data_IF_626988635592
#
_entry.id   IF_626988635592
#
_cell.length_a   1.000
_cell.length_b   1.000
_cell.length_c   1.000
_cell.angle_alpha   90.00
_cell.angle_beta   90.00
_cell.angle_gamma   90.00
#
_symmetry.space_group_name_H-M   'P 1'
#
loop_
_entity.id
_entity.type
_entity.pdbx_description
1 polymer ?
#
# COMPACT_ATOMS: atom_id res chain seq x y z
N UNK A 1 -17.89 27.12 24.29
CA UNK A 1 -17.32 26.58 23.48
C UNK A 1 -16.15 26.14 23.22
N UNK A 2 -14.79 25.20 23.34
CA UNK A 2 -14.05 25.48 23.02
C UNK A 2 -13.97 24.93 21.59
N UNK A 3 -13.11 25.83 20.33
CA UNK A 3 -13.12 25.45 19.30
C UNK A 3 -11.68 24.97 18.59
N UNK A 4 -11.88 23.64 18.92
CA UNK A 4 -10.66 22.92 18.42
C UNK A 4 -9.44 23.26 17.52
N UNK A 5 -10.46 23.62 16.17
CA UNK A 5 -10.04 23.83 15.00
C UNK A 5 -9.10 25.25 15.13
N UNK A 6 -9.01 26.11 16.39
CA UNK A 6 -8.08 26.91 16.69
C UNK A 6 -7.01 26.68 17.34
N UNK A 7 -7.21 25.38 17.82
CA UNK A 7 -5.81 25.54 18.38
C UNK A 7 -4.65 24.94 17.23
N UNK A 8 -3.08 25.74 17.80
CA UNK A 8 -2.05 25.55 16.95
C UNK A 8 -1.98 24.07 16.92
N UNK A 9 -1.68 23.62 17.95
CA UNK A 9 -1.04 22.48 18.38
C UNK A 9 -1.47 21.50 17.69
N UNK A 10 -3.11 21.51 17.57
CA UNK A 10 -4.08 20.80 16.66
C UNK A 10 -3.51 20.70 15.28
N UNK A 11 -3.64 22.30 15.10
CA UNK A 11 -3.56 21.94 13.70
C UNK A 11 -2.46 21.86 12.97
N UNK A 12 -1.26 21.97 13.96
CA UNK A 12 -0.22 21.67 13.46
C UNK A 12 0.17 19.70 13.39
N UNK A 13 -0.75 19.42 14.08
CA UNK A 13 -0.86 17.70 14.04
C UNK A 13 -1.58 16.79 12.76
N UNK A 14 -2.83 17.93 12.73
CA UNK A 14 -3.56 17.53 11.46
C UNK A 14 -2.93 17.41 10.19
N UNK A 15 -2.11 18.87 10.20
CA UNK A 15 -1.18 19.09 8.75
C UNK A 15 -0.33 18.10 8.85
N UNK A 16 0.12 17.68 9.88
CA UNK A 16 0.87 16.48 9.46
C UNK A 16 0.57 15.17 9.16
N UNK A 17 -0.89 15.19 9.45
CA UNK A 17 -1.57 13.90 9.38
C UNK A 17 -1.52 13.72 7.98
N UNK A 18 -2.67 15.04 7.47
CA UNK A 18 -2.98 14.90 5.99
C UNK A 18 -1.84 14.70 5.08
N UNK A 19 -0.33 15.56 5.52
CA UNK A 19 0.94 14.98 4.54
C UNK A 19 0.93 13.57 4.70
N UNK A 20 0.98 12.99 5.57
CA UNK A 20 1.06 12.23 6.04
C UNK A 20 -0.11 11.19 5.16
N UNK A 21 -1.35 11.17 5.03
CA UNK A 21 -2.17 10.38 4.35
C UNK A 21 -2.01 10.46 2.73
N UNK A 22 -1.36 11.49 2.49
CA UNK A 22 -1.19 11.84 0.95
C UNK A 22 -0.03 11.06 0.60
N UNK A 23 1.27 10.92 1.08
CA UNK A 23 2.49 10.12 1.39
C UNK A 23 2.08 8.71 1.06
N UNK A 24 1.18 7.56 1.72
CA UNK A 24 0.55 7.13 1.55
C UNK A 24 -0.36 6.94 0.38
N UNK A 25 -1.01 7.53 -0.08
CA UNK A 25 -1.87 7.69 -1.53
C UNK A 25 -0.92 7.75 -2.77
N UNK A 26 0.66 8.48 -2.48
CA UNK A 26 0.94 7.87 -3.50
C UNK A 26 1.72 7.01 -3.49
N UNK A 27 2.55 6.66 -2.29
CA UNK A 27 3.44 5.01 -2.31
C UNK A 27 2.18 3.92 -2.66
N UNK A 28 0.97 4.26 -2.42
CA UNK A 28 0.02 3.25 -3.25
C UNK A 28 -0.25 3.16 -4.42
N UNK A 29 -0.43 4.64 -4.80
CA UNK A 29 -0.13 4.90 -6.45
C UNK A 29 0.95 3.97 -7.59
N UNK A 30 2.13 4.45 -6.78
CA UNK A 30 3.42 3.89 -7.09
C UNK A 30 3.31 2.24 -7.47
N UNK A 31 3.01 1.68 -6.42
CA UNK A 31 2.41 0.51 -6.08
C UNK A 31 1.81 -0.81 -7.08
N UNK A 32 0.72 0.31 -7.69
CA UNK A 32 -0.09 -0.17 -7.97
C UNK A 32 0.65 0.02 -9.75
N UNK A 33 1.37 0.90 -10.05
CA UNK A 33 2.04 1.37 -11.38
C UNK A 33 3.12 0.50 -11.58
N UNK A 34 3.99 0.04 -10.41
CA UNK A 34 5.00 -1.09 -10.76
C UNK A 34 4.55 -2.44 -10.81
N UNK A 35 3.16 -2.67 -9.57
CA UNK A 35 3.00 -4.64 -10.16
C UNK A 35 2.25 -4.25 -11.78
N UNK A 36 0.90 -3.17 -12.35
CA UNK A 36 1.21 -3.09 -13.63
C UNK A 36 2.07 -3.74 -14.76
N UNK A 37 3.14 -2.83 -14.32
CA UNK A 37 4.82 -3.30 -14.75
C UNK A 37 5.34 -4.71 -15.08
N UNK A 38 5.41 -4.95 -14.07
CA UNK A 38 5.49 -6.41 -13.16
C UNK A 38 4.46 -7.45 -14.21
N UNK A 39 3.58 -7.33 -14.14
CA UNK A 39 2.23 -8.19 -14.80
C UNK A 39 2.18 -8.06 -16.22
N UNK A 40 2.45 -7.06 -16.56
CA UNK A 40 3.07 -7.14 -18.33
C UNK A 40 4.60 -7.82 -18.77
N UNK A 41 5.40 -7.48 -17.86
CA UNK A 41 6.67 -8.49 -18.02
C UNK A 41 6.11 -9.81 -18.08
N UNK A 42 5.54 -9.95 -17.10
CA UNK A 42 5.25 -11.68 -16.77
C UNK A 42 4.90 -12.06 -18.33
N UNK A 43 3.48 -11.59 -18.39
CA UNK A 43 3.04 -12.05 -19.18
C UNK A 43 3.66 -12.26 -20.57
N UNK A 44 4.42 -11.34 -20.49
CA UNK A 44 5.41 -11.41 -22.22
C UNK A 44 6.31 -12.43 -21.71
N UNK A 45 6.75 -13.01 -20.53
CA UNK A 45 7.74 -13.69 -20.63
C UNK A 45 7.39 -15.38 -20.47
N UNK A 46 5.35 -15.41 -20.05
CA UNK A 46 4.78 -16.50 -20.21
C UNK A 46 5.44 -17.10 -18.65
N UNK A 47 5.18 -16.53 -17.51
CA UNK A 47 5.47 -17.03 -16.49
C UNK A 47 4.11 -15.77 -15.88
N UNK A 48 3.59 -17.41 -14.71
CA UNK A 48 3.01 -16.95 -13.92
C UNK A 48 2.43 -15.76 -13.11
N UNK A 49 1.19 -14.68 -13.47
CA UNK A 49 1.17 -14.00 -12.49
C UNK A 49 1.37 -13.60 -11.37
N UNK A 50 0.29 -14.83 -10.45
CA UNK A 50 0.50 -14.87 -9.14
C UNK A 50 1.47 -15.59 -8.75
N UNK A 51 2.00 -15.46 -7.65
CA UNK A 51 2.92 -15.77 -6.90
C UNK A 51 2.51 -15.68 -5.10
N UNK A 52 2.04 -16.95 -4.78
CA UNK A 52 1.79 -16.90 -3.35
C UNK A 52 2.82 -16.94 -2.45
N UNK A 53 3.96 -17.74 -2.75
CA UNK A 53 5.16 -17.71 -2.10
C UNK A 53 5.76 -16.47 -1.59
N UNK A 54 6.07 -15.18 -2.98
CA UNK A 54 6.15 -14.19 -2.52
C UNK A 54 5.32 -12.87 -1.62
N UNK A 55 4.14 -13.02 -2.52
CA UNK A 55 2.84 -12.55 -1.00
C UNK A 55 3.12 -12.89 -0.13
N UNK A 56 3.13 -14.05 0.93
CA UNK A 56 3.49 -14.33 2.11
C UNK A 56 4.98 -13.83 2.35
N UNK A 57 6.24 -14.17 1.46
CA UNK A 57 7.20 -13.36 1.74
C UNK A 57 7.05 -11.95 1.91
N UNK A 58 6.25 -11.36 1.52
CA UNK A 58 6.18 -9.40 1.50
C UNK A 58 5.80 -9.41 2.98
N UNK A 59 4.36 -10.43 3.31
CA UNK A 59 3.75 -10.01 4.79
C UNK A 59 4.85 -10.26 5.84
N UNK A 60 5.34 -11.05 5.76
CA UNK A 60 6.88 -11.35 7.01
C UNK A 60 7.90 -10.28 6.82
N UNK A 61 8.41 -9.66 5.68
CA UNK A 61 9.15 -9.14 5.41
C UNK A 61 8.60 -7.77 6.33
N UNK A 62 7.25 -7.44 5.83
CA UNK A 62 7.11 -6.03 5.88
C UNK A 62 6.83 -6.44 7.93
N UNK A 63 6.62 -7.20 8.27
CA UNK A 63 6.21 -7.35 9.44
C UNK A 63 7.74 -7.56 10.46
N UNK A 64 8.70 -7.85 10.03
CA UNK A 64 10.00 -7.60 10.51
C UNK A 64 10.93 -6.59 10.60
N UNK A 65 9.93 -5.52 9.14
CA UNK A 65 10.50 -4.15 9.35
C UNK A 65 9.90 -3.71 9.62
N UNK A 66 8.54 -3.85 10.52
CA UNK A 66 8.10 -2.39 11.07
C UNK A 66 8.71 -2.27 12.23
N UNK A 67 8.60 -1.06 12.74
CA UNK A 67 9.50 -0.44 13.96
C UNK A 67 7.98 -0.12 14.90
N UNK A 68 6.78 -0.12 14.88
CA UNK A 68 6.19 0.28 15.71
C UNK A 68 5.15 1.86 14.77
N UNK A 69 4.29 2.04 15.93
CA UNK A 69 3.69 1.65 17.04
C UNK A 69 2.76 0.73 16.87
N UNK A 70 2.23 -0.03 14.97
CA UNK A 70 1.14 -0.59 15.21
C UNK A 70 1.60 -2.25 15.50
N UNK A 71 0.93 -2.89 15.39
CA UNK A 71 1.62 -4.74 15.58
C UNK A 71 1.67 -5.26 14.39
N UNK A 72 2.25 -6.37 14.77
CA UNK A 72 2.75 -7.33 13.05
C UNK A 72 1.02 -7.22 12.66
N UNK A 73 -0.03 -8.13 13.82
CA UNK A 73 -1.45 -8.11 13.00
C UNK A 73 -1.25 -7.50 12.14
N UNK A 74 -1.46 -6.16 12.71
CA UNK A 74 -2.16 -4.68 11.90
C UNK A 74 -1.20 -4.86 10.56
N UNK A 75 0.29 -5.62 10.43
CA UNK A 75 1.02 -5.23 9.36
C UNK A 75 0.58 -6.27 8.01
N UNK A 76 0.24 -6.89 8.99
CA UNK A 76 -0.28 -8.22 8.24
C UNK A 76 -1.63 -7.71 7.18
N UNK A 77 -2.55 -7.44 8.36
CA UNK A 77 -3.72 -7.41 7.51
C UNK A 77 -3.85 -6.05 6.51
N UNK A 78 -2.65 -4.86 6.67
CA UNK A 78 -2.75 -3.93 5.68
C UNK A 78 -1.93 -4.42 4.62
N UNK A 79 -0.85 -5.10 4.77
CA UNK A 79 0.25 -5.90 3.19
C UNK A 79 -0.75 -6.76 2.91
N UNK A 80 -2.15 -7.26 3.07
CA UNK A 80 -3.10 -8.04 2.49
C UNK A 80 -3.69 -7.32 2.03
N UNK A 81 -4.18 -6.34 2.58
CA UNK A 81 -5.36 -5.43 1.46
C UNK A 81 -4.44 -4.58 0.60
N UNK A 82 -3.31 -4.41 0.87
CA UNK A 82 -2.20 -4.09 -0.31
C UNK A 82 -2.07 -4.55 -1.53
N UNK A 83 -2.09 -5.88 -1.12
CA UNK A 83 -1.94 -7.02 -2.38
C UNK A 83 -3.00 -7.72 -2.83
N UNK A 84 -4.30 -7.37 -2.10
CA UNK A 84 -5.41 -7.50 -2.59
C UNK A 84 -5.72 -6.32 -3.71
N UNK A 85 -5.75 -5.06 -3.23
CA UNK A 85 -6.08 -4.07 -4.41
C UNK A 85 -5.01 -3.75 -5.46
N UNK A 86 -3.88 -3.92 -5.16
CA UNK A 86 -2.80 -3.82 -6.18
C UNK A 86 -3.36 -5.08 -7.31
N UNK A 87 -3.20 -6.17 -7.00
CA UNK A 87 -3.95 -7.50 -7.65
C UNK A 87 -4.68 -6.96 -8.21
N UNK A 88 -5.98 -6.52 -7.93
CA UNK A 88 -6.98 -6.34 -8.71
C UNK A 88 -6.74 -4.72 -9.72
N UNK A 89 -5.96 -4.00 -9.30
CA UNK A 89 -5.48 -2.72 -9.83
C UNK A 89 -4.58 -3.39 -11.12
N UNK A 90 -3.90 -3.92 -10.19
CA UNK A 90 -2.72 -4.35 -11.91
C UNK A 90 -2.87 -5.00 -12.75
N UNK A 91 -4.43 -5.66 -13.08
CA UNK A 91 -4.49 -7.35 -13.18
C UNK A 91 -3.91 -6.35 -15.17
N UNK A 92 -3.71 -7.38 -15.97
CA UNK A 92 -3.61 -6.82 -17.24
C UNK A 92 -4.88 -6.67 -17.77
N UNK A 93 -5.92 -7.26 -17.78
CA UNK A 93 -7.64 -6.93 -17.92
C UNK A 93 -7.95 -6.05 -17.89
N UNK A 94 -7.32 -5.14 -17.18
CA UNK A 94 -7.90 -3.57 -17.12
C UNK A 94 -7.41 -2.47 -18.21
N UNK A 95 -5.94 -2.53 -18.52
CA UNK A 95 -5.59 -1.76 -19.62
C UNK A 95 -6.39 -2.32 -21.32
N UNK A 96 -7.60 -3.27 -21.37
CA UNK A 96 -8.22 -3.49 -22.12
C UNK A 96 -9.66 -2.41 -22.49
N UNK A 97 -9.45 -1.12 -21.29
CA UNK A 97 -10.82 -0.75 -21.67
C UNK A 97 -10.90 0.35 -22.69
#
# INVERSE_FOLDING_TARGET
MSDQSSDPVMEQLREQISETDLAILEAINRRVTLVQRLHTYKAEQGYDLIDTAREDWIVQYLQRCNRGPITPDEVATISRFLLDLTRRAGGPSRGGE
#
